data_IF_580506300124
#
_entry.id   IF_580506300124
#
_cell.length_a   1.000
_cell.length_b   1.000
_cell.length_c   1.000
_cell.angle_alpha   90.00
_cell.angle_beta   90.00
_cell.angle_gamma   90.00
#
_symmetry.space_group_name_H-M   'P 1'
#
loop_
_entity.id
_entity.type
_entity.pdbx_description
1 polymer ?
2 non-polymer ?
3 water ?
#
# COMPACT_ATOMS: atom_id res chain seq x y z
N UNK A 1 9.75 1.87 9.47
CA UNK A 1 9.60 0.55 10.23
C UNK A 1 8.19 -0.07 10.11
N UNK A 2 8.09 -1.04 9.21
CA UNK A 2 6.84 -1.66 8.76
C UNK A 2 6.01 -2.37 9.86
N UNK A 3 6.72 -3.02 10.76
CA UNK A 3 6.17 -3.70 11.89
C UNK A 3 5.47 -2.64 12.73
N UNK A 4 6.14 -1.53 13.02
CA UNK A 4 5.55 -0.45 13.80
C UNK A 4 4.22 0.04 13.22
N UNK A 5 4.10 -0.05 11.91
CA UNK A 5 2.93 0.40 11.18
C UNK A 5 1.86 -0.69 11.28
N UNK A 6 2.25 -1.94 11.18
CA UNK A 6 1.25 -2.98 11.34
C UNK A 6 0.69 -3.11 12.76
N UNK A 7 1.52 -2.71 13.73
CA UNK A 7 1.15 -2.71 15.14
C UNK A 7 0.16 -1.59 15.29
N UNK A 8 0.44 -0.48 14.59
CA UNK A 8 -0.48 0.64 14.60
C UNK A 8 -1.86 0.26 14.06
N UNK A 9 -1.85 -0.35 12.91
CA UNK A 9 -3.03 -0.83 12.29
C UNK A 9 -3.66 -1.83 13.29
N UNK A 10 -2.89 -2.75 13.93
CA UNK A 10 -3.59 -3.67 14.89
C UNK A 10 -4.31 -2.88 16.02
N UNK A 11 -3.63 -1.85 16.52
CA UNK A 11 -4.15 -1.08 17.64
C UNK A 11 -5.43 -0.37 17.18
N UNK A 12 -5.45 0.04 15.94
CA UNK A 12 -6.69 0.72 15.41
C UNK A 12 -7.91 -0.20 15.26
N UNK A 13 -7.66 -1.45 14.88
CA UNK A 13 -8.74 -2.43 14.78
C UNK A 13 -9.31 -2.60 16.16
N UNK A 14 -8.41 -2.65 17.16
CA UNK A 14 -8.83 -2.95 18.49
C UNK A 14 -9.42 -1.82 19.27
N UNK A 15 -9.15 -0.56 18.87
CA UNK A 15 -9.40 0.52 19.81
C UNK A 15 -10.08 1.71 19.21
N UNK A 16 -9.82 1.94 17.94
CA UNK A 16 -10.29 3.16 17.28
C UNK A 16 -11.78 3.28 16.86
N UNK A 17 -12.49 4.24 17.48
CA UNK A 17 -13.94 4.39 17.19
C UNK A 17 -14.25 5.05 15.80
N UNK A 18 -13.30 5.80 15.26
CA UNK A 18 -13.42 6.32 13.93
C UNK A 18 -13.28 5.15 12.94
N UNK A 19 -12.28 4.27 13.17
CA UNK A 19 -11.99 3.21 12.18
C UNK A 19 -13.20 2.26 12.07
N UNK A 20 -13.78 1.97 13.25
CA UNK A 20 -14.99 1.07 13.40
C UNK A 20 -16.13 1.51 12.45
N UNK A 21 -16.27 2.84 12.29
CA UNK A 21 -17.29 3.40 11.47
C UNK A 21 -16.96 3.46 10.00
N UNK A 22 -15.70 3.19 9.60
CA UNK A 22 -15.28 3.22 8.17
C UNK A 22 -15.55 1.90 7.40
N UNK A 23 -16.11 2.01 6.20
CA UNK A 23 -16.27 0.83 5.36
C UNK A 23 -15.07 0.77 4.41
N UNK A 24 -14.84 -0.41 3.88
CA UNK A 24 -13.77 -0.61 2.87
C UNK A 24 -13.88 0.34 1.72
N UNK A 25 -15.10 0.55 1.27
CA UNK A 25 -15.42 1.60 0.31
C UNK A 25 -14.87 2.95 0.67
N UNK A 26 -15.11 3.34 1.89
CA UNK A 26 -14.67 4.65 2.32
C UNK A 26 -13.12 4.68 2.34
N UNK A 27 -12.55 3.58 2.80
CA UNK A 27 -11.12 3.50 2.88
C UNK A 27 -10.48 3.47 1.49
N UNK A 28 -11.16 2.78 0.58
CA UNK A 28 -10.72 2.75 -0.81
C UNK A 28 -10.57 4.14 -1.38
N UNK A 29 -11.57 4.98 -1.13
CA UNK A 29 -11.57 6.44 -1.51
C UNK A 29 -10.50 7.21 -0.77
N UNK A 30 -10.32 6.97 0.53
CA UNK A 30 -9.18 7.61 1.22
C UNK A 30 -7.87 7.27 0.48
N UNK A 31 -7.74 6.02 0.08
CA UNK A 31 -6.53 5.60 -0.65
C UNK A 31 -6.37 6.26 -2.02
N UNK A 32 -7.47 6.41 -2.77
CA UNK A 32 -7.41 7.05 -4.09
C UNK A 32 -7.04 8.48 -3.84
N UNK A 33 -7.45 9.04 -2.72
CA UNK A 33 -7.04 10.40 -2.42
C UNK A 33 -5.57 10.59 -2.19
N UNK A 34 -4.91 9.67 -1.41
CA UNK A 34 -3.50 9.87 -1.16
C UNK A 34 -2.70 9.69 -2.40
N UNK A 35 -3.13 8.78 -3.26
CA UNK A 35 -2.57 8.62 -4.58
C UNK A 35 -2.50 10.00 -5.27
N UNK A 36 -3.54 10.80 -5.13
CA UNK A 36 -3.49 12.13 -5.72
C UNK A 36 -2.49 13.04 -5.02
N UNK A 37 -2.33 12.90 -3.70
CA UNK A 37 -1.33 13.69 -3.05
C UNK A 37 0.03 13.30 -3.53
N UNK A 38 0.21 12.04 -3.92
CA UNK A 38 1.55 11.58 -4.30
C UNK A 38 1.85 12.17 -5.72
N UNK A 39 0.90 12.01 -6.60
CA UNK A 39 0.97 12.59 -7.95
C UNK A 39 1.28 14.08 -7.87
N UNK A 40 0.59 14.84 -7.04
CA UNK A 40 0.97 16.26 -6.92
C UNK A 40 2.42 16.43 -6.42
N UNK A 41 2.85 15.66 -5.46
CA UNK A 41 4.21 15.91 -4.93
C UNK A 41 5.27 15.57 -5.99
N UNK A 42 5.03 14.52 -6.75
CA UNK A 42 5.92 14.21 -7.87
C UNK A 42 5.98 15.41 -8.86
N UNK A 43 4.80 15.83 -9.29
CA UNK A 43 4.70 17.04 -10.10
C UNK A 43 5.56 18.20 -9.63
N UNK A 44 5.57 18.51 -8.35
CA UNK A 44 6.40 19.60 -7.86
C UNK A 44 7.84 19.25 -7.54
N UNK A 45 8.29 18.03 -7.82
CA UNK A 45 9.58 17.58 -7.20
C UNK A 45 9.71 18.03 -5.77
N UNK A 46 8.62 17.88 -5.01
CA UNK A 46 8.63 18.26 -3.57
C UNK A 46 8.97 17.04 -2.74
N UNK A 47 10.23 16.93 -2.42
CA UNK A 47 10.72 15.70 -1.96
C UNK A 47 10.25 15.34 -0.52
N UNK A 48 10.21 16.36 0.36
CA UNK A 48 9.71 16.20 1.75
C UNK A 48 8.23 15.81 1.73
N UNK A 49 7.46 16.37 0.80
CA UNK A 49 6.06 16.06 0.74
C UNK A 49 5.91 14.70 0.08
N UNK A 50 6.77 14.38 -0.90
CA UNK A 50 6.64 13.09 -1.60
C UNK A 50 6.83 12.01 -0.50
N UNK A 51 7.77 12.26 0.42
CA UNK A 51 8.08 11.29 1.41
C UNK A 51 6.91 11.12 2.42
N UNK A 52 6.33 12.20 2.88
CA UNK A 52 5.09 12.16 3.53
C UNK A 52 3.99 11.37 2.82
N UNK A 53 3.58 11.75 1.60
CA UNK A 53 2.52 11.07 0.98
C UNK A 53 2.82 9.55 0.72
N UNK A 54 4.06 9.22 0.35
CA UNK A 54 4.38 7.76 0.23
C UNK A 54 3.95 7.03 1.54
N UNK A 55 4.35 7.62 2.68
CA UNK A 55 3.93 7.00 3.92
C UNK A 55 2.41 6.97 4.09
N UNK A 56 1.75 8.11 3.89
CA UNK A 56 0.29 8.15 3.93
C UNK A 56 -0.33 7.07 3.09
N UNK A 57 0.23 6.88 1.91
CA UNK A 57 -0.31 6.01 0.90
C UNK A 57 -0.24 4.56 1.35
N UNK A 58 0.91 4.16 1.88
CA UNK A 58 1.11 2.80 2.35
C UNK A 58 0.21 2.47 3.58
N UNK A 59 0.18 3.39 4.54
CA UNK A 59 -0.78 3.31 5.64
C UNK A 59 -2.24 3.10 5.15
N UNK A 60 -2.66 3.94 4.23
CA UNK A 60 -4.02 3.82 3.78
C UNK A 60 -4.32 2.55 3.05
N UNK A 61 -3.41 2.06 2.23
CA UNK A 61 -3.58 0.76 1.59
C UNK A 61 -3.68 -0.31 2.70
N UNK A 62 -2.82 -0.17 3.69
CA UNK A 62 -2.84 -1.16 4.74
C UNK A 62 -4.11 -1.08 5.55
N UNK A 63 -4.70 0.12 5.72
CA UNK A 63 -6.02 0.20 6.33
C UNK A 63 -7.11 -0.44 5.44
N UNK A 64 -6.93 -0.45 4.14
CA UNK A 64 -7.93 -1.19 3.32
C UNK A 64 -7.69 -2.70 3.63
N UNK A 65 -6.46 -3.18 3.56
CA UNK A 65 -6.23 -4.54 3.97
C UNK A 65 -6.93 -4.86 5.29
N UNK A 66 -6.68 -4.07 6.32
CA UNK A 66 -7.31 -4.31 7.66
C UNK A 66 -8.82 -4.53 7.71
N UNK A 67 -9.56 -3.75 6.91
CA UNK A 67 -10.97 -3.80 7.00
C UNK A 67 -11.48 -4.92 6.09
N UNK A 68 -10.70 -5.26 5.05
CA UNK A 68 -10.92 -6.49 4.26
C UNK A 68 -10.85 -7.70 5.23
N UNK A 69 -9.91 -7.70 6.18
CA UNK A 69 -9.91 -8.74 7.21
C UNK A 69 -11.10 -8.60 8.16
N UNK A 70 -11.38 -7.38 8.61
CA UNK A 70 -12.41 -7.13 9.59
C UNK A 70 -13.79 -7.61 9.10
N UNK A 71 -14.12 -7.09 7.94
CA UNK A 71 -15.41 -7.28 7.35
C UNK A 71 -15.58 -8.54 6.46
N UNK A 72 -14.52 -9.00 5.81
CA UNK A 72 -14.66 -10.00 4.75
C UNK A 72 -13.81 -11.24 5.12
N UNK A 73 -13.15 -11.16 6.26
CA UNK A 73 -12.25 -12.19 6.83
C UNK A 73 -10.99 -12.44 6.00
N UNK A 74 -10.65 -11.53 5.11
CA UNK A 74 -9.39 -11.67 4.32
C UNK A 74 -8.10 -11.68 5.20
N UNK A 75 -7.32 -12.72 5.09
CA UNK A 75 -6.06 -12.79 5.86
C UNK A 75 -4.99 -12.11 4.99
N UNK A 76 -4.21 -11.20 5.56
CA UNK A 76 -3.25 -10.40 4.80
C UNK A 76 -2.08 -11.25 4.40
N UNK A 77 -1.56 -12.11 5.29
CA UNK A 77 -0.53 -13.04 4.88
C UNK A 77 -1.07 -13.92 3.76
N UNK A 78 -2.26 -14.47 3.85
CA UNK A 78 -2.66 -15.18 2.67
C UNK A 78 -2.66 -14.32 1.44
N UNK A 79 -3.14 -13.07 1.54
CA UNK A 79 -3.41 -12.22 0.35
C UNK A 79 -2.07 -11.90 -0.26
N UNK A 80 -1.11 -11.63 0.62
CA UNK A 80 0.28 -11.42 0.23
C UNK A 80 0.90 -12.66 -0.36
N UNK A 81 0.77 -13.84 0.27
CA UNK A 81 1.45 -15.03 -0.34
C UNK A 81 0.85 -15.39 -1.68
N UNK A 82 -0.39 -15.01 -1.88
CA UNK A 82 -0.95 -15.21 -3.14
C UNK A 82 -0.29 -14.32 -4.24
N UNK A 83 -0.07 -13.01 -3.97
CA UNK A 83 0.35 -12.08 -5.04
C UNK A 83 1.83 -12.45 -5.29
N UNK A 84 2.54 -12.89 -4.26
CA UNK A 84 3.83 -13.38 -4.46
C UNK A 84 3.91 -14.64 -5.40
N UNK A 85 2.95 -15.53 -5.26
CA UNK A 85 2.88 -16.65 -6.16
C UNK A 85 2.69 -16.13 -7.56
N UNK A 86 1.80 -15.15 -7.70
CA UNK A 86 1.42 -14.71 -9.04
C UNK A 86 2.65 -14.09 -9.71
N UNK A 87 3.19 -13.04 -9.12
CA UNK A 87 4.40 -12.41 -9.60
C UNK A 87 5.49 -13.37 -9.96
N UNK A 88 5.80 -14.32 -9.05
CA UNK A 88 6.94 -15.23 -9.21
C UNK A 88 6.69 -16.11 -10.37
N UNK A 89 5.43 -16.47 -10.52
CA UNK A 89 5.10 -17.22 -11.64
C UNK A 89 5.20 -16.40 -12.94
N UNK A 90 4.51 -15.25 -13.04
CA UNK A 90 4.64 -14.37 -14.19
C UNK A 90 6.00 -13.81 -14.61
N UNK A 91 6.86 -13.55 -13.65
CA UNK A 91 8.07 -12.82 -13.95
C UNK A 91 9.14 -13.70 -13.44
N UNK A 92 9.33 -14.89 -14.06
CA UNK A 92 10.35 -15.80 -13.42
C UNK A 92 11.75 -15.32 -13.46
N UNK A 93 12.00 -14.44 -14.43
CA UNK A 93 13.37 -13.82 -14.54
C UNK A 93 13.87 -13.10 -13.26
N UNK A 94 12.96 -12.81 -12.31
CA UNK A 94 13.31 -12.17 -11.04
C UNK A 94 14.23 -13.06 -10.24
N UNK A 95 14.23 -14.33 -10.57
CA UNK A 95 14.99 -15.32 -9.79
C UNK A 95 16.09 -15.92 -10.62
N UNK A 96 16.47 -15.25 -11.71
CA UNK A 96 17.48 -15.70 -12.65
C UNK A 96 18.66 -14.72 -12.65
N UNK A 97 19.89 -15.24 -12.56
CA UNK A 97 21.17 -14.44 -12.57
C UNK A 97 21.28 -13.41 -13.72
N UNK A 98 21.43 -13.91 -14.94
CA UNK A 98 21.56 -13.05 -16.08
C UNK A 98 20.29 -12.26 -16.24
N UNK A 99 20.43 -10.98 -16.51
CA UNK A 99 19.27 -10.14 -16.83
C UNK A 99 18.80 -10.61 -18.20
N UNK A 100 17.59 -10.20 -18.58
CA UNK A 100 17.01 -10.55 -19.84
C UNK A 100 16.41 -9.28 -20.42
N UNK A 101 16.26 -9.27 -21.72
CA UNK A 101 15.80 -8.06 -22.44
C UNK A 101 14.30 -7.84 -22.24
N UNK A 102 13.84 -6.61 -22.44
CA UNK A 102 12.45 -6.31 -22.29
C UNK A 102 11.68 -7.32 -23.13
N UNK A 103 12.19 -7.58 -24.37
CA UNK A 103 11.42 -8.42 -25.36
C UNK A 103 11.36 -9.91 -24.89
N UNK A 104 12.49 -10.37 -24.39
CA UNK A 104 12.48 -11.67 -23.84
C UNK A 104 11.40 -11.75 -22.69
N UNK A 105 11.52 -10.85 -21.68
CA UNK A 105 10.61 -10.72 -20.54
C UNK A 105 9.16 -10.66 -20.97
N UNK A 106 8.86 -9.85 -21.98
CA UNK A 106 7.45 -9.83 -22.35
C UNK A 106 6.95 -11.16 -22.95
N UNK A 107 7.76 -11.79 -23.80
CA UNK A 107 7.35 -13.02 -24.47
C UNK A 107 7.04 -14.00 -23.38
N UNK A 108 7.88 -14.06 -22.35
CA UNK A 108 7.55 -14.93 -21.24
C UNK A 108 6.23 -14.54 -20.61
N UNK A 109 6.09 -13.25 -20.38
CA UNK A 109 5.01 -12.81 -19.59
C UNK A 109 3.69 -13.04 -20.34
N UNK A 110 3.71 -12.83 -21.64
CA UNK A 110 2.55 -13.03 -22.44
C UNK A 110 2.06 -14.50 -22.17
N UNK A 111 2.98 -15.45 -21.97
CA UNK A 111 2.58 -16.85 -21.91
C UNK A 111 2.15 -17.22 -20.52
N UNK A 112 2.93 -16.82 -19.52
CA UNK A 112 2.51 -16.96 -18.12
C UNK A 112 1.08 -16.43 -17.87
N UNK A 113 0.75 -15.30 -18.47
CA UNK A 113 -0.51 -14.70 -18.12
C UNK A 113 -1.63 -15.71 -18.14
N UNK A 114 -1.58 -16.66 -19.05
CA UNK A 114 -2.75 -17.49 -19.36
C UNK A 114 -2.90 -18.88 -18.65
N UNK B 2 5.06 -10.93 3.98
CA UNK B 2 5.34 -9.46 4.09
C UNK B 2 6.76 -9.05 3.62
N UNK B 3 7.70 -9.97 3.78
CA UNK B 3 9.12 -9.73 3.64
C UNK B 3 9.47 -10.30 2.30
N UNK B 4 8.91 -11.45 1.98
CA UNK B 4 9.16 -12.04 0.68
C UNK B 4 8.65 -11.10 -0.40
N UNK B 5 7.70 -10.21 -0.04
CA UNK B 5 7.15 -9.30 -1.02
C UNK B 5 8.14 -8.15 -1.27
N UNK B 6 8.69 -7.60 -0.21
CA UNK B 6 9.78 -6.59 -0.40
C UNK B 6 11.05 -7.14 -1.07
N UNK B 7 11.32 -8.44 -0.95
CA UNK B 7 12.48 -9.03 -1.59
C UNK B 7 12.20 -9.10 -3.05
N UNK B 8 10.99 -9.58 -3.34
CA UNK B 8 10.42 -9.55 -4.69
C UNK B 8 10.61 -8.18 -5.31
N UNK B 9 10.11 -7.14 -4.64
CA UNK B 9 10.22 -5.79 -5.21
C UNK B 9 11.70 -5.42 -5.43
N UNK B 10 12.54 -5.82 -4.49
CA UNK B 10 13.92 -5.43 -4.65
C UNK B 10 14.43 -6.15 -5.84
N UNK B 11 14.00 -7.41 -6.03
CA UNK B 11 14.51 -8.16 -7.22
C UNK B 11 14.08 -7.45 -8.48
N UNK B 12 12.90 -6.88 -8.45
CA UNK B 12 12.41 -6.18 -9.68
C UNK B 12 13.31 -4.93 -9.93
N UNK B 13 13.61 -4.17 -8.89
CA UNK B 13 14.57 -3.03 -9.05
C UNK B 13 15.87 -3.49 -9.65
N UNK B 14 16.38 -4.64 -9.18
CA UNK B 14 17.61 -5.16 -9.71
C UNK B 14 17.61 -5.69 -11.16
N UNK B 15 16.56 -6.40 -11.55
CA UNK B 15 16.53 -7.29 -12.75
C UNK B 15 15.50 -6.95 -13.82
N UNK B 16 14.36 -6.44 -13.38
CA UNK B 16 13.21 -6.38 -14.24
C UNK B 16 13.26 -5.27 -15.26
N UNK B 17 13.41 -5.67 -16.55
CA UNK B 17 13.47 -4.68 -17.67
C UNK B 17 12.15 -3.94 -17.94
N UNK B 18 11.00 -4.48 -17.50
CA UNK B 18 9.71 -3.77 -17.62
C UNK B 18 9.66 -2.65 -16.58
N UNK B 19 10.02 -3.01 -15.35
CA UNK B 19 9.91 -2.08 -14.23
C UNK B 19 10.86 -0.85 -14.51
N UNK B 20 12.04 -1.08 -15.11
CA UNK B 20 12.96 0.02 -15.52
C UNK B 20 12.22 1.09 -16.37
N UNK B 21 11.33 0.66 -17.22
CA UNK B 21 10.68 1.55 -18.11
C UNK B 21 9.47 2.30 -17.50
N UNK B 22 9.04 1.88 -16.30
CA UNK B 22 7.86 2.49 -15.62
C UNK B 22 8.25 3.72 -14.81
N UNK B 23 7.41 4.75 -14.91
CA UNK B 23 7.55 5.94 -14.16
C UNK B 23 6.54 5.84 -13.01
N UNK B 24 6.69 6.70 -12.03
CA UNK B 24 5.95 6.62 -10.81
C UNK B 24 4.54 6.98 -11.15
N UNK B 25 4.39 7.88 -12.13
CA UNK B 25 3.05 8.21 -12.66
C UNK B 25 2.35 7.00 -13.22
N UNK B 26 3.03 6.24 -14.05
CA UNK B 26 2.43 5.08 -14.62
C UNK B 26 1.98 4.13 -13.52
N UNK B 27 2.83 4.03 -12.50
CA UNK B 27 2.63 3.10 -11.44
C UNK B 27 1.53 3.54 -10.50
N UNK B 28 1.42 4.86 -10.31
CA UNK B 28 0.35 5.41 -9.53
C UNK B 28 -1.00 5.01 -10.13
N UNK B 29 -1.05 5.14 -11.46
CA UNK B 29 -2.15 4.67 -12.25
C UNK B 29 -2.37 3.14 -12.15
N UNK B 30 -1.33 2.33 -12.21
CA UNK B 30 -1.56 0.89 -11.90
C UNK B 30 -2.24 0.63 -10.51
N UNK B 31 -1.94 1.47 -9.52
CA UNK B 31 -2.45 1.23 -8.16
C UNK B 31 -3.92 1.63 -8.18
N UNK B 32 -4.17 2.82 -8.72
CA UNK B 32 -5.55 3.28 -8.97
C UNK B 32 -6.47 2.23 -9.64
N UNK B 33 -5.96 1.58 -10.68
CA UNK B 33 -6.70 0.47 -11.32
C UNK B 33 -6.88 -0.74 -10.37
N UNK B 34 -5.88 -1.07 -9.55
CA UNK B 34 -6.16 -2.22 -8.62
C UNK B 34 -7.19 -1.85 -7.59
N UNK B 35 -7.13 -0.63 -7.12
CA UNK B 35 -8.12 -0.17 -6.19
C UNK B 35 -9.54 -0.40 -6.81
N UNK B 36 -9.65 -0.31 -8.14
CA UNK B 36 -10.96 -0.47 -8.78
C UNK B 36 -11.37 -1.93 -8.70
N UNK B 37 -10.37 -2.81 -8.78
CA UNK B 37 -10.63 -4.19 -8.80
C UNK B 37 -11.02 -4.62 -7.44
N UNK B 38 -10.47 -3.94 -6.43
CA UNK B 38 -10.87 -4.22 -5.06
C UNK B 38 -12.34 -3.78 -4.92
N UNK B 39 -12.68 -2.57 -5.35
CA UNK B 39 -14.01 -2.07 -5.09
C UNK B 39 -15.00 -3.07 -5.71
N UNK B 40 -14.65 -3.54 -6.90
CA UNK B 40 -15.46 -4.55 -7.58
C UNK B 40 -15.62 -5.90 -6.88
N UNK B 41 -14.55 -6.52 -6.39
CA UNK B 41 -14.72 -7.79 -5.69
C UNK B 41 -15.54 -7.59 -4.41
N UNK B 42 -15.48 -6.40 -3.82
CA UNK B 42 -16.33 -6.08 -2.65
C UNK B 42 -17.83 -6.08 -3.07
N UNK B 43 -18.17 -5.31 -4.10
CA UNK B 43 -19.49 -5.33 -4.68
C UNK B 43 -20.15 -6.70 -4.76
N UNK B 44 -19.36 -7.69 -5.12
CA UNK B 44 -19.86 -8.97 -5.51
C UNK B 44 -19.55 -9.97 -4.45
N UNK B 45 -19.22 -9.51 -3.26
CA UNK B 45 -18.82 -10.40 -2.15
C UNK B 45 -18.10 -11.60 -2.70
N UNK B 46 -17.14 -11.34 -3.59
CA UNK B 46 -16.31 -12.38 -4.18
C UNK B 46 -15.06 -12.44 -3.36
N UNK B 47 -15.05 -13.39 -2.43
CA UNK B 47 -13.97 -13.53 -1.41
C UNK B 47 -12.58 -13.91 -1.89
N UNK B 48 -12.54 -14.95 -2.68
CA UNK B 48 -11.36 -15.34 -3.46
C UNK B 48 -10.81 -14.20 -4.35
N UNK B 49 -11.68 -13.47 -5.03
CA UNK B 49 -11.16 -12.38 -5.80
C UNK B 49 -10.68 -11.23 -4.87
N UNK B 50 -11.38 -11.00 -3.75
CA UNK B 50 -10.97 -9.92 -2.87
C UNK B 50 -9.54 -10.19 -2.33
N UNK B 51 -9.34 -11.42 -1.96
CA UNK B 51 -8.07 -11.78 -1.45
C UNK B 51 -7.05 -11.51 -2.53
N UNK B 52 -7.47 -11.72 -3.80
CA UNK B 52 -6.54 -11.55 -4.92
C UNK B 52 -6.09 -10.10 -5.01
N UNK B 53 -7.07 -9.22 -5.28
CA UNK B 53 -6.91 -7.85 -5.42
C UNK B 53 -6.31 -7.14 -4.20
N UNK B 54 -6.69 -7.59 -2.99
CA UNK B 54 -6.01 -6.98 -1.84
C UNK B 54 -4.49 -7.12 -2.04
N UNK B 55 -4.04 -8.35 -2.28
CA UNK B 55 -2.63 -8.63 -2.60
C UNK B 55 -2.12 -7.73 -3.74
N UNK B 56 -2.85 -7.69 -4.87
CA UNK B 56 -2.39 -6.88 -6.02
C UNK B 56 -2.12 -5.46 -5.51
N UNK B 57 -3.01 -4.97 -4.65
CA UNK B 57 -3.00 -3.58 -4.20
C UNK B 57 -1.75 -3.32 -3.32
N UNK B 58 -1.49 -4.16 -2.30
CA UNK B 58 -0.25 -4.02 -1.50
C UNK B 58 1.00 -4.04 -2.37
N UNK B 59 1.11 -4.99 -3.28
CA UNK B 59 2.24 -4.99 -4.20
C UNK B 59 2.34 -3.71 -5.04
N UNK B 60 1.28 -3.35 -5.73
CA UNK B 60 1.40 -2.18 -6.51
C UNK B 60 1.70 -0.95 -5.69
N UNK B 61 0.98 -0.67 -4.60
CA UNK B 61 1.37 0.38 -3.66
C UNK B 61 2.89 0.35 -3.38
N UNK B 62 3.43 -0.84 -3.13
CA UNK B 62 4.82 -0.92 -2.73
C UNK B 62 5.71 -0.67 -3.93
N UNK B 63 5.22 -1.00 -5.12
CA UNK B 63 6.03 -0.62 -6.33
C UNK B 63 6.07 0.93 -6.58
N UNK B 64 5.01 1.65 -6.18
CA UNK B 64 5.05 3.13 -6.22
C UNK B 64 6.12 3.55 -5.22
N UNK B 65 6.17 2.91 -4.04
CA UNK B 65 7.19 3.28 -3.05
C UNK B 65 8.58 3.05 -3.68
N UNK B 66 8.76 1.86 -4.24
CA UNK B 66 10.03 1.49 -4.89
C UNK B 66 10.50 2.47 -5.95
N UNK B 67 9.63 2.94 -6.84
CA UNK B 67 10.12 3.92 -7.76
C UNK B 67 10.32 5.34 -7.14
N UNK B 68 9.56 5.70 -6.10
CA UNK B 68 9.82 6.96 -5.29
C UNK B 68 11.29 6.93 -4.79
N UNK B 69 11.67 5.73 -4.38
CA UNK B 69 13.08 5.56 -3.96
C UNK B 69 14.03 5.65 -5.17
N UNK B 70 13.68 4.92 -6.24
CA UNK B 70 14.56 4.78 -7.37
C UNK B 70 14.80 6.14 -8.02
N UNK B 71 13.68 6.87 -8.25
CA UNK B 71 13.71 8.09 -9.06
C UNK B 71 13.87 9.34 -8.19
N UNK B 72 13.28 9.37 -7.00
CA UNK B 72 13.27 10.55 -6.19
C UNK B 72 14.04 10.34 -4.90
N UNK B 73 14.70 9.21 -4.77
CA UNK B 73 15.53 9.09 -3.56
C UNK B 73 14.81 8.78 -2.23
N UNK B 74 13.51 8.51 -2.26
CA UNK B 74 12.76 8.44 -1.03
C UNK B 74 13.04 7.08 -0.32
N UNK B 75 13.40 7.19 0.93
CA UNK B 75 13.71 6.01 1.78
C UNK B 75 12.37 5.44 2.41
N UNK B 76 11.97 4.19 2.14
CA UNK B 76 10.76 3.66 2.70
C UNK B 76 10.72 3.61 4.19
N UNK B 77 11.83 3.24 4.81
CA UNK B 77 11.80 3.33 6.26
C UNK B 77 11.52 4.78 6.86
N UNK B 78 12.16 5.81 6.34
CA UNK B 78 11.81 7.18 6.78
C UNK B 78 10.40 7.57 6.40
N UNK B 79 9.92 7.06 5.28
CA UNK B 79 8.56 7.45 4.85
C UNK B 79 7.53 6.80 5.88
N UNK B 80 7.77 5.54 6.24
CA UNK B 80 6.89 4.83 7.16
C UNK B 80 7.01 5.47 8.50
N UNK B 81 8.22 5.91 8.85
CA UNK B 81 8.40 6.58 10.11
C UNK B 81 7.69 7.92 10.17
N UNK B 82 7.68 8.72 9.10
CA UNK B 82 6.89 9.96 9.08
C UNK B 82 5.46 9.59 9.47
N UNK B 83 4.93 8.45 8.95
CA UNK B 83 3.50 8.23 9.03
C UNK B 83 3.22 7.63 10.40
N UNK B 84 4.04 6.72 10.90
CA UNK B 84 3.90 6.32 12.27
C UNK B 84 3.88 7.54 13.24
N UNK B 85 4.76 8.51 13.09
CA UNK B 85 4.76 9.70 13.99
C UNK B 85 3.47 10.53 13.81
N UNK B 86 3.05 10.61 12.57
CA UNK B 86 1.88 11.40 12.32
C UNK B 86 0.62 10.79 13.03
N UNK B 87 0.39 9.51 12.82
CA UNK B 87 -0.74 8.86 13.40
C UNK B 87 -0.61 8.85 14.93
N UNK B 88 0.59 8.58 15.44
CA UNK B 88 0.76 8.52 16.89
C UNK B 88 0.40 9.90 17.43
N UNK B 89 0.81 10.97 16.75
CA UNK B 89 0.41 12.29 17.17
C UNK B 89 -1.08 12.61 17.05
N UNK B 90 -1.71 12.26 15.92
CA UNK B 90 -3.13 12.53 15.73
C UNK B 90 -4.11 11.64 16.47
N UNK B 91 -3.74 10.40 16.79
CA UNK B 91 -4.63 9.41 17.37
C UNK B 91 -3.93 8.87 18.62
N UNK B 92 -3.71 9.71 19.62
CA UNK B 92 -2.98 9.23 20.79
C UNK B 92 -3.72 8.11 21.48
N UNK B 93 -5.04 8.07 21.32
CA UNK B 93 -5.85 7.03 21.95
C UNK B 93 -5.46 5.57 21.56
N UNK B 94 -4.67 5.40 20.52
CA UNK B 94 -4.26 4.10 20.12
C UNK B 94 -3.26 3.47 21.12
N UNK B 95 -2.63 4.32 21.94
CA UNK B 95 -1.68 3.88 22.97
C UNK B 95 -2.20 4.13 24.34
N UNK B 96 -3.51 4.34 24.48
CA UNK B 96 -4.12 4.49 25.80
C UNK B 96 -4.85 3.24 26.12
N UNK B 97 -4.80 2.79 27.38
CA UNK B 97 -5.57 1.55 27.74
C UNK B 97 -7.07 1.54 27.47
N UNK B 98 -7.76 2.54 28.00
CA UNK B 98 -9.18 2.48 28.01
C UNK B 98 -9.65 3.06 26.71
N UNK B 99 -10.79 2.57 26.21
CA UNK B 99 -11.32 3.05 24.94
C UNK B 99 -11.96 4.41 25.15
N UNK B 100 -12.20 5.11 24.02
CA UNK B 100 -12.76 6.43 24.08
C UNK B 100 -13.79 6.53 23.02
N UNK B 101 -14.70 7.45 23.19
CA UNK B 101 -15.80 7.59 22.21
C UNK B 101 -15.43 8.28 20.93
N UNK B 102 -16.27 8.08 19.91
CA UNK B 102 -16.05 8.70 18.67
C UNK B 102 -15.90 10.19 18.92
N UNK B 103 -16.74 10.72 19.79
CA UNK B 103 -16.88 12.15 19.98
C UNK B 103 -15.60 12.69 20.64
N UNK B 104 -15.10 11.89 21.58
CA UNK B 104 -13.88 12.18 22.27
C UNK B 104 -12.70 12.20 21.26
N UNK B 105 -12.61 11.10 20.48
CA UNK B 105 -11.49 10.87 19.53
C UNK B 105 -11.42 12.02 18.53
N UNK B 106 -12.59 12.47 18.09
CA UNK B 106 -12.62 13.54 17.08
C UNK B 106 -12.26 14.85 17.62
N UNK B 107 -12.67 15.11 18.85
CA UNK B 107 -12.32 16.40 19.41
C UNK B 107 -10.81 16.44 19.47
N UNK B 108 -10.18 15.32 19.85
CA UNK B 108 -8.75 15.33 19.96
C UNK B 108 -8.07 15.50 18.63
N UNK B 109 -8.56 14.72 17.69
CA UNK B 109 -7.93 14.66 16.37
C UNK B 109 -7.92 16.05 15.75
N UNK B 110 -9.05 16.70 15.93
CA UNK B 110 -9.28 18.06 15.40
C UNK B 110 -8.15 18.96 15.93
N UNK B 111 -7.89 18.88 17.23
CA UNK B 111 -6.87 19.76 17.70
C UNK B 111 -5.47 19.34 17.25
N UNK B 112 -5.27 18.03 17.16
CA UNK B 112 -3.86 17.55 16.89
C UNK B 112 -3.49 17.89 15.47
N UNK B 113 -4.51 17.94 14.61
CA UNK B 113 -4.36 18.30 13.21
C UNK B 113 -3.78 19.65 12.98
N UNK B 114 -4.06 20.57 13.91
CA UNK B 114 -3.48 21.89 13.87
C UNK B 114 -1.90 21.89 13.96
N UNK B 115 -1.27 20.87 14.55
CA UNK B 115 0.17 20.95 14.86
C UNK B 115 1.09 20.75 13.63
X LIG C 1 -5.21 9.32 4.15
X LIG D 1 -1.34 12.51 2.65
X LIG E 1 -1.77 -3.73 -11.13
X LIG F 1 -5.87 -6.97 -9.89
#
# INVERSE_FOLDING_TARGET
>A
MVERLLEIIERSLRKCPWLEKQSIETLLEALASEIEEVAEAVKKNDLANLEEEIGDMIYDALLVAAVAQRDYGIDLESAIQKVVEKISHRKPWLFWEEKISLEEAEKIWKERKKKI
>B
XVERLLEIIERSLRKCPWLEKQSIETLLEALASEIEEVAEAVKKNDLANLEEEIGDMIYDALLVAAVAQRDYGIDLESAIQKVVEKISHRKPWLFWEEKISLEEAEKIWKERKKKI
>C hetero
1 MG MG
>D hetero
1 MG MG
>E hetero
1 MG MG
>F hetero
1 MG MG
#
